data_IF_547547610547
#
_entry.id   IF_547547610547
#
_cell.length_a   1.000
_cell.length_b   1.000
_cell.length_c   1.000
_cell.angle_alpha   90.00
_cell.angle_beta   90.00
_cell.angle_gamma   90.00
#
_symmetry.space_group_name_H-M   'P 1'
#
loop_
_entity.id
_entity.type
_entity.pdbx_description
1 polymer ?
#
# COMPACT_ATOMS: atom_id res chain seq x y z
N UNK A 1 -59.47 36.47 44.44
CA UNK A 1 -58.52 36.21 43.20
C UNK A 1 -57.15 36.00 43.33
N UNK A 2 -56.80 34.93 44.19
CA UNK A 2 -55.15 34.80 43.84
C UNK A 2 -54.43 33.41 43.82
N UNK A 3 -55.65 32.00 43.86
CA UNK A 3 -55.31 30.92 43.97
C UNK A 3 -55.31 30.26 42.12
N UNK A 4 -56.00 31.43 40.82
CA UNK A 4 -56.09 30.52 39.77
C UNK A 4 -54.70 30.63 38.90
N UNK A 5 -53.81 31.90 39.21
CA UNK A 5 -52.45 32.06 38.07
C UNK A 5 -51.43 31.42 38.59
N UNK A 6 -51.27 30.79 40.00
CA UNK A 6 -50.32 29.89 40.27
C UNK A 6 -50.31 28.66 39.52
N UNK A 7 -51.39 28.03 39.00
CA UNK A 7 -51.06 26.85 38.34
C UNK A 7 -50.93 26.47 36.64
N UNK A 8 -51.61 27.76 36.38
CA UNK A 8 -50.94 27.80 34.89
C UNK A 8 -49.52 28.25 34.53
N UNK A 9 -48.68 29.03 35.51
CA UNK A 9 -47.45 28.86 35.60
C UNK A 9 -46.40 27.85 36.20
N UNK A 10 -46.81 26.77 36.76
CA UNK A 10 -46.16 25.74 37.04
C UNK A 10 -46.25 24.28 35.73
N UNK A 11 -47.51 24.88 34.90
CA UNK A 11 -47.36 24.12 33.53
C UNK A 11 -46.78 23.82 32.82
N UNK A 12 -46.29 25.36 32.71
CA UNK A 12 -45.99 25.97 31.32
C UNK A 12 -44.26 26.18 31.71
N UNK A 13 -43.86 25.95 33.11
CA UNK A 13 -42.16 25.57 33.04
C UNK A 13 -41.69 24.22 33.34
N UNK A 14 -42.72 23.36 33.52
CA UNK A 14 -42.54 21.71 33.30
C UNK A 14 -42.79 21.45 31.35
N UNK A 15 -43.27 21.52 30.71
CA UNK A 15 -43.49 21.65 29.35
C UNK A 15 -41.95 22.15 28.82
N UNK A 16 -41.54 23.53 28.94
CA UNK A 16 -40.00 24.03 28.85
C UNK A 16 -38.94 22.78 29.42
N UNK A 17 -39.33 22.31 30.51
CA UNK A 17 -37.92 21.15 31.02
C UNK A 17 -38.20 20.26 30.20
N UNK A 18 -39.23 19.49 29.93
CA UNK A 18 -39.62 18.58 29.11
C UNK A 18 -39.00 18.51 27.56
N UNK A 19 -39.12 19.86 26.70
CA UNK A 19 -38.75 20.42 25.80
C UNK A 19 -37.25 20.27 25.85
N UNK A 20 -36.44 20.58 26.74
CA UNK A 20 -34.64 20.46 27.01
C UNK A 20 -33.96 19.35 27.32
N UNK A 21 -35.08 18.53 27.52
CA UNK A 21 -34.44 17.29 28.03
C UNK A 21 -34.10 16.43 26.58
N UNK A 22 -35.53 16.66 25.50
CA UNK A 22 -35.04 15.61 24.28
C UNK A 22 -33.91 15.65 23.28
N UNK A 23 -33.65 17.27 23.62
CA UNK A 23 -32.75 17.85 22.41
C UNK A 23 -30.83 17.03 22.86
N UNK A 24 -30.05 16.27 23.57
CA UNK A 24 -29.15 15.92 23.94
C UNK A 24 -28.49 14.96 23.37
N UNK A 25 -29.58 14.18 22.55
CA UNK A 25 -29.09 12.61 21.49
C UNK A 25 -28.75 12.94 20.11
N UNK A 26 -28.26 14.07 19.82
CA UNK A 26 -27.63 13.76 19.05
C UNK A 26 -26.15 12.59 19.00
N UNK A 27 -26.28 11.59 18.32
CA UNK A 27 -25.55 10.44 18.11
C UNK A 27 -24.90 11.28 17.30
N UNK A 28 -23.73 11.72 17.74
CA UNK A 28 -22.25 12.10 16.81
C UNK A 28 -22.25 10.97 16.26
N UNK A 29 -22.18 10.71 14.94
CA UNK A 29 -21.64 9.83 14.24
C UNK A 29 -20.17 9.61 14.47
N UNK A 30 -19.49 9.10 14.89
CA UNK A 30 -18.33 8.62 15.38
C UNK A 30 -17.87 9.66 13.82
N UNK A 31 -17.07 10.67 13.31
CA UNK A 31 -16.09 10.90 12.58
C UNK A 31 -15.53 10.33 11.99
N UNK A 32 -16.03 9.03 10.73
CA UNK A 32 -14.97 7.90 10.25
C UNK A 32 -13.42 9.04 9.87
N UNK A 33 -12.73 9.38 10.91
CA UNK A 33 -11.51 9.93 10.65
C UNK A 33 -11.13 8.86 9.31
N UNK A 34 -10.81 9.30 8.09
CA UNK A 34 -10.69 9.00 7.12
C UNK A 34 -9.30 8.58 7.10
N UNK A 35 -8.97 7.27 7.08
CA UNK A 35 -7.82 6.71 6.94
C UNK A 35 -6.59 8.45 6.84
N UNK A 36 -5.81 8.69 6.87
CA UNK A 36 -4.86 9.23 6.56
C UNK A 36 -4.15 9.04 5.03
N UNK A 37 -4.22 9.53 3.96
CA UNK A 37 -3.68 9.14 2.91
C UNK A 37 -1.59 8.54 3.59
N UNK A 38 -1.85 7.56 3.55
CA UNK A 38 0.10 7.55 3.80
C UNK A 38 0.89 8.63 3.21
N UNK A 39 1.61 9.47 4.92
CA UNK A 39 2.03 10.56 3.90
C UNK A 39 3.11 10.17 3.00
N UNK A 40 2.79 11.14 1.61
CA UNK A 40 3.89 11.31 0.78
C UNK A 40 5.52 11.06 1.62
N UNK A 41 6.25 10.09 0.79
CA UNK A 41 7.41 10.08 1.97
C UNK A 41 8.19 11.28 1.96
N UNK A 42 7.49 11.39 3.29
CA UNK A 42 8.79 12.04 4.56
C UNK A 42 10.10 12.25 4.57
N UNK A 43 10.58 13.52 4.24
CA UNK A 43 12.36 13.20 4.19
C UNK A 43 12.91 12.55 4.95
N UNK A 44 12.72 12.19 6.27
CA UNK A 44 13.32 11.07 6.50
C UNK A 44 13.22 9.60 5.91
N UNK A 45 12.97 9.45 4.80
CA UNK A 45 12.93 7.95 3.79
C UNK A 45 13.53 9.03 2.69
N UNK A 46 14.28 9.75 3.23
CA UNK A 46 15.45 9.95 1.76
C UNK A 46 16.83 10.18 2.37
N UNK A 47 16.71 9.01 3.67
CA UNK A 47 18.06 9.26 4.41
C UNK A 47 19.05 8.31 3.36
N UNK A 48 20.40 8.41 3.81
CA UNK A 48 21.52 7.42 2.66
C UNK A 48 21.12 6.01 3.82
N UNK A 49 21.32 4.95 2.70
CA UNK A 49 20.58 3.24 2.74
C UNK A 49 20.62 3.47 4.80
N UNK A 50 20.43 2.39 5.35
CA UNK A 50 20.37 2.36 6.78
C UNK A 50 21.47 1.38 7.17
N UNK A 51 22.18 1.82 7.44
CA UNK A 51 23.43 1.36 7.78
C UNK A 51 22.87 -0.10 9.17
N UNK A 52 22.86 -1.23 8.69
CA UNK A 52 22.71 -2.71 9.48
C UNK A 52 21.27 -2.62 9.48
N UNK A 53 20.60 -2.33 8.26
CA UNK A 53 19.53 -2.71 8.17
C UNK A 53 19.08 -4.37 7.69
N UNK A 54 17.81 -4.86 7.81
CA UNK A 54 18.00 -6.56 7.90
C UNK A 54 16.92 -6.82 6.76
N UNK A 55 18.33 -7.18 5.64
CA UNK A 55 17.20 -7.58 4.64
C UNK A 55 17.12 -9.80 4.80
N UNK A 56 17.45 -9.79 6.24
CA UNK A 56 16.72 -11.61 6.59
C UNK A 56 15.84 -12.10 5.84
N UNK A 57 15.17 -13.09 4.89
CA UNK A 57 13.99 -13.71 4.49
C UNK A 57 12.81 -13.41 5.99
N UNK A 58 11.36 -13.35 5.81
CA UNK A 58 10.59 -14.02 7.08
C UNK A 58 10.93 -15.22 7.37
N UNK A 59 10.63 -15.21 8.62
CA UNK A 59 10.48 -16.42 9.58
C UNK A 59 9.01 -16.83 8.92
N UNK A 60 9.02 -18.04 9.76
CA UNK A 60 7.61 -18.88 9.30
C UNK A 60 6.09 -17.81 10.59
N UNK A 61 5.49 -17.59 10.01
CA UNK A 61 4.61 -16.39 10.25
C UNK A 61 4.66 -15.11 10.16
N UNK A 62 5.88 -14.40 10.00
CA UNK A 62 6.17 -12.90 9.80
C UNK A 62 5.29 -12.39 8.68
N UNK A 63 5.37 -13.31 7.71
CA UNK A 63 4.85 -12.13 5.89
C UNK A 63 3.67 -12.43 6.56
N UNK A 64 2.86 -13.30 6.88
CA UNK A 64 1.53 -13.20 7.31
C UNK A 64 0.92 -12.41 8.55
N UNK A 65 1.58 -12.39 9.13
CA UNK A 65 1.99 -11.00 10.14
C UNK A 65 1.53 -9.91 9.44
N UNK A 66 2.69 -9.62 8.75
CA UNK A 66 2.89 -7.94 7.68
C UNK A 66 1.85 -8.13 6.90
N UNK A 67 0.73 -9.29 6.15
CA UNK A 67 -0.11 -8.99 4.96
C UNK A 67 -1.08 -8.57 6.26
N UNK A 68 -1.84 -9.06 7.22
CA UNK A 68 -2.69 -8.78 8.34
C UNK A 68 -2.88 -6.96 8.59
N UNK A 69 -1.26 -6.75 8.99
CA UNK A 69 -1.06 -5.47 9.19
C UNK A 69 -1.81 -4.41 8.49
N UNK A 70 -1.23 -4.89 6.71
CA UNK A 70 -1.25 -4.08 5.84
C UNK A 70 -2.00 -4.05 5.22
N UNK A 71 -3.09 -5.26 4.91
CA UNK A 71 -3.67 -5.29 3.68
C UNK A 71 -4.86 -6.02 5.17
N UNK A 72 -5.29 -6.17 6.12
CA UNK A 72 -6.20 -6.78 7.14
C UNK A 72 -6.58 -8.30 6.40
N UNK A 73 -8.06 -8.80 5.91
CA UNK A 73 -8.47 -9.63 5.46
C UNK A 73 -8.89 -9.39 4.41
N UNK A 74 -8.52 -8.73 3.78
CA UNK A 74 -8.34 -8.33 1.74
C UNK A 74 -7.49 -9.18 1.23
N UNK A 75 -6.50 -9.89 1.40
CA UNK A 75 -5.44 -10.88 0.98
C UNK A 75 -5.40 -12.17 1.48
N UNK A 76 -5.17 -12.74 1.29
CA UNK A 76 -5.04 -14.25 0.93
C UNK A 76 -2.85 -14.68 0.81
N UNK A 77 -2.44 -15.34 1.55
CA UNK A 77 -1.36 -15.68 1.21
C UNK A 77 -0.97 -16.57 0.26
N UNK A 78 -0.65 -16.58 -0.85
CA UNK A 78 -0.63 -17.42 -2.03
C UNK A 78 1.24 -18.49 -2.02
N UNK A 79 1.27 -19.46 -1.06
CA UNK A 79 2.27 -20.25 -1.12
C UNK A 79 3.10 -19.98 -0.72
N UNK A 80 4.82 -20.39 -0.17
CA UNK A 80 5.66 -19.51 1.02
C UNK A 80 6.43 -18.65 0.34
N UNK A 81 6.80 -18.13 -1.04
CA UNK A 81 7.29 -17.42 -1.58
C UNK A 81 7.24 -15.77 -1.38
N UNK A 82 8.35 -15.06 -0.51
CA UNK A 82 8.37 -14.04 0.07
C UNK A 82 9.98 -13.60 -0.42
N UNK A 83 9.72 -12.57 -0.86
CA UNK A 83 11.09 -11.70 -1.40
C UNK A 83 11.31 -10.56 -0.55
N UNK A 84 12.89 -10.18 -0.31
CA UNK A 84 12.83 -9.17 1.19
C UNK A 84 14.34 -8.38 -0.01
N UNK A 85 13.39 -7.20 -0.33
CA UNK A 85 15.25 -5.95 -0.86
C UNK A 85 14.70 -4.82 -0.83
N UNK A 86 15.36 -3.56 -0.98
CA UNK A 86 15.36 -2.31 -0.84
C UNK A 86 14.25 -1.88 -2.27
N UNK A 87 13.45 -2.32 -2.61
CA UNK A 87 12.37 -2.13 -3.46
C UNK A 87 12.01 -0.41 -4.07
N UNK A 88 12.11 0.08 -3.03
CA UNK A 88 12.00 1.71 -3.57
C UNK A 88 13.21 2.55 -3.29
N UNK A 89 14.29 2.43 -2.61
CA UNK A 89 15.89 2.99 -2.78
C UNK A 89 15.51 3.81 -1.47
N UNK A 90 15.20 3.49 -0.49
CA UNK A 90 14.58 4.17 0.62
C UNK A 90 16.68 3.52 1.57
N UNK A 91 16.53 2.75 1.14
CA UNK A 91 17.57 1.59 2.03
C UNK A 91 17.40 0.99 3.07
N UNK A 92 15.64 1.09 3.26
CA UNK A 92 14.85 -0.17 4.31
C UNK A 92 14.78 -1.27 3.42
N UNK A 93 14.70 -2.18 4.14
CA UNK A 93 13.92 -3.69 3.46
C UNK A 93 12.49 -3.47 3.57
N UNK A 94 11.95 -4.05 2.27
CA UNK A 94 10.75 -3.88 1.86
C UNK A 94 10.42 -5.41 1.56
N UNK A 95 9.37 -5.85 2.16
CA UNK A 95 8.87 -7.28 1.82
C UNK A 95 7.54 -7.62 0.64
N UNK A 96 7.89 -8.19 -0.48
CA UNK A 96 6.90 -8.55 -1.06
C UNK A 96 6.56 -10.19 -1.37
N UNK A 97 5.65 -10.69 -1.26
CA UNK A 97 4.73 -11.76 -1.05
C UNK A 97 3.73 -12.07 -1.97
N UNK A 98 3.48 -13.17 -2.25
CA UNK A 98 2.57 -13.54 -3.35
C UNK A 98 1.23 -13.91 -2.60
N UNK A 99 -0.19 -13.09 -3.18
CA UNK A 99 -1.43 -13.17 -2.64
C UNK A 99 -2.44 -13.21 -3.40
N UNK A 100 -3.95 -14.01 -2.62
CA UNK A 100 -4.72 -13.49 -4.11
C UNK A 100 -5.60 -12.83 -3.28
N UNK A 101 -6.30 -11.81 -4.16
CA UNK A 101 -7.72 -11.38 -2.68
C UNK A 101 -8.67 -12.27 -2.45
N UNK A 102 -8.93 -12.03 -1.33
CA UNK A 102 -9.94 -12.99 -0.27
C UNK A 102 -11.30 -13.02 -1.38
N UNK A 103 -12.01 -14.12 -1.21
CA UNK A 103 -13.26 -13.91 -1.76
C UNK A 103 -14.36 -13.51 -0.68
N UNK A 104 -14.25 -13.79 0.45
CA UNK A 104 -14.97 -12.94 1.60
C UNK A 104 -14.97 -11.60 1.92
N UNK A 105 -13.56 -10.94 0.99
CA UNK A 105 -13.53 -9.66 1.69
C UNK A 105 -13.20 -9.22 0.70
N UNK A 106 -13.80 -8.98 -0.99
CA UNK A 106 -14.02 -8.25 -2.41
C UNK A 106 -14.35 -6.67 -1.89
N UNK A 107 -15.01 -6.81 -1.20
CA UNK A 107 -15.52 -5.56 -1.32
C UNK A 107 -14.31 -4.22 -0.30
N UNK A 108 -13.89 -4.92 0.64
CA UNK A 108 -12.46 -4.65 1.56
C UNK A 108 -11.17 -4.39 0.63
N UNK A 109 -10.64 -5.33 -0.27
CA UNK A 109 -10.05 -4.80 -1.30
C UNK A 109 -10.07 -4.04 -2.14
N UNK A 110 -11.28 -3.74 -2.48
CA UNK A 110 -11.68 -2.59 -3.47
C UNK A 110 -12.09 -1.37 -2.91
N UNK A 111 -11.84 -0.81 -1.56
CA UNK A 111 -11.98 0.20 -0.73
C UNK A 111 -11.66 1.15 -1.22
N UNK A 112 -12.30 2.55 -2.12
CA UNK A 112 -11.46 3.71 -2.16
C UNK A 112 -10.76 4.48 -1.06
N UNK A 113 -11.35 4.17 -0.16
CA UNK A 113 -10.34 4.61 1.17
C UNK A 113 -9.39 3.45 2.37
N UNK A 114 -9.54 2.05 1.16
CA UNK A 114 -8.41 1.34 1.90
C UNK A 114 -7.03 2.01 2.15
N UNK A 115 -5.98 1.12 3.13
CA UNK A 115 -4.74 1.64 3.30
C UNK A 115 -3.41 1.38 2.26
N UNK A 116 -4.06 0.85 1.46
CA UNK A 116 -3.18 0.18 0.49
C UNK A 116 -3.29 0.84 -1.10
N UNK A 117 -2.20 0.48 -1.93
CA UNK A 117 -2.68 1.20 -3.51
C UNK A 117 -2.74 -0.23 -3.91
N UNK A 118 -3.93 -0.10 -4.81
CA UNK A 118 -4.08 -1.40 -5.72
C UNK A 118 -3.49 -0.17 -7.20
N UNK A 119 -2.86 -1.23 -8.20
CA UNK A 119 -2.64 -0.58 -9.32
C UNK A 119 -2.37 -1.86 -10.29
N UNK A 120 -2.07 -1.66 -11.76
CA UNK A 120 -2.22 -2.97 -12.59
C UNK A 120 -0.46 -2.58 -12.71
N UNK A 121 0.42 -3.61 -13.38
CA UNK A 121 1.39 -3.55 -13.45
C UNK A 121 1.76 -3.36 -15.30
N UNK A 122 1.37 -1.71 -15.15
CA UNK A 122 1.78 -1.34 -16.24
C UNK A 122 3.14 -1.36 -17.01
N UNK A 123 2.91 -1.48 -18.61
CA UNK A 123 3.93 -1.88 -19.02
C UNK A 123 4.94 -0.73 -19.54
N UNK A 124 6.34 -0.25 -19.14
CA UNK A 124 7.20 0.83 -19.37
C UNK A 124 6.99 2.25 -20.50
N UNK A 125 6.25 1.64 -21.68
CA UNK A 125 5.95 2.25 -22.77
C UNK A 125 5.90 3.65 -22.70
N UNK A 126 5.22 4.58 -21.82
CA UNK A 126 4.90 5.77 -21.08
C UNK A 126 5.90 6.47 -20.28
N UNK A 127 6.74 7.36 -20.89
CA UNK A 127 7.52 7.97 -19.97
C UNK A 127 7.06 9.41 -18.92
N UNK A 128 5.89 9.33 -19.41
CA UNK A 128 4.75 10.27 -18.74
C UNK A 128 4.12 9.64 -17.53
N UNK A 129 4.08 7.96 -17.45
CA UNK A 129 3.48 7.14 -16.27
C UNK A 129 4.40 7.78 -14.97
N UNK A 130 5.14 8.37 -14.64
CA UNK A 130 5.59 8.88 -13.19
C UNK A 130 4.71 10.05 -12.67
N UNK A 131 4.21 10.80 -13.75
CA UNK A 131 3.35 11.75 -13.04
C UNK A 131 1.81 12.19 -12.76
N UNK A 132 1.48 10.53 -13.36
CA UNK A 132 -0.08 10.56 -13.31
C UNK A 132 -0.78 9.69 -11.76
N UNK A 133 -1.32 10.35 -10.65
CA UNK A 133 -1.92 8.98 -9.87
C UNK A 133 -2.44 7.61 -10.56
N UNK A 134 -1.48 6.28 -9.92
CA UNK A 134 -2.38 5.19 -10.15
C UNK A 134 -3.54 4.69 -10.26
N UNK A 135 -4.33 4.47 -11.45
CA UNK A 135 -6.03 4.06 -11.00
C UNK A 135 -5.51 3.57 -10.17
N UNK A 136 -6.82 2.87 -9.86
CA UNK A 136 -7.07 1.98 -8.76
C UNK A 136 -8.15 0.69 -9.56
N UNK A 137 -7.46 -0.29 -10.33
CA UNK A 137 -8.18 -1.10 -10.86
C UNK A 137 -9.26 -1.98 -9.72
N UNK A 138 -10.31 -2.14 -10.20
CA UNK A 138 -11.17 -3.29 -9.36
C UNK A 138 -10.19 -4.23 -9.56
N UNK A 139 -10.13 -5.32 -8.21
CA UNK A 139 -9.88 -6.80 -8.06
C UNK A 139 -10.49 -7.26 -8.12
N UNK A 140 -10.38 -8.56 -8.91
CA UNK A 140 -11.14 -9.83 -9.04
C UNK A 140 -11.46 -10.70 -7.84
N UNK A 141 -12.36 -11.98 -7.67
CA UNK A 141 -12.71 -12.99 -7.22
C UNK A 141 -11.13 -13.53 -6.83
N UNK A 142 -10.23 -14.08 -6.29
CA UNK A 142 -8.99 -14.87 -6.02
C UNK A 142 -8.56 -14.32 -6.92
N UNK A 143 -8.52 -12.97 -6.87
CA UNK A 143 -7.38 -12.41 -8.38
C UNK A 143 -6.21 -12.62 -7.80
N UNK A 144 -4.73 -13.27 -8.32
CA UNK A 144 -3.70 -13.59 -8.42
C UNK A 144 -2.98 -12.03 -8.27
N UNK A 145 -2.55 -11.67 -7.19
CA UNK A 145 -1.54 -10.22 -6.77
C UNK A 145 0.30 -10.51 -6.45
N UNK A 146 0.88 -9.68 -6.52
CA UNK A 146 1.89 -8.96 -6.30
C UNK A 146 1.84 -8.20 -4.70
N UNK A 147 1.54 -8.57 -3.31
CA UNK A 147 1.54 -7.90 -2.42
C UNK A 147 2.86 -6.77 -2.20
N UNK A 148 3.15 -6.01 -1.83
CA UNK A 148 4.80 -4.81 -1.68
C UNK A 148 4.51 -3.83 -0.52
N UNK A 149 5.29 -4.16 0.71
CA UNK A 149 4.77 -3.57 1.66
C UNK A 149 6.51 -2.99 1.79
N UNK A 150 6.33 -1.56 1.58
CA UNK A 150 7.74 -0.48 1.77
C UNK A 150 8.53 -0.75 3.46
N UNK A 151 9.45 -1.18 3.87
CA UNK A 151 9.67 -0.98 4.93
C UNK A 151 9.91 0.65 5.54
N UNK A 152 10.53 0.49 7.26
CA UNK A 152 10.40 1.94 7.55
C UNK A 152 11.38 1.92 8.74
N UNK A 153 12.72 2.33 8.16
CA UNK A 153 13.66 2.77 9.14
C UNK A 153 14.83 1.32 9.11
N UNK A 154 15.58 0.83 10.24
CA UNK A 154 16.60 -0.28 10.21
C UNK A 154 15.61 -1.62 10.19
N UNK A 155 14.53 -1.42 11.01
CA UNK A 155 13.63 -3.04 11.06
C UNK A 155 12.61 -3.70 9.35
N UNK A 156 13.21 -2.15 9.08
CA UNK A 156 12.29 -2.43 8.01
C UNK A 156 10.60 -2.80 7.52
N UNK A 157 10.73 -3.78 6.67
CA UNK A 157 8.96 -4.40 7.17
C UNK A 157 8.29 -4.90 7.89
N UNK A 158 9.30 -5.18 8.91
CA UNK A 158 9.34 -5.55 10.18
C UNK A 158 8.61 -4.49 11.19
N UNK A 159 9.31 -3.29 10.93
CA UNK A 159 8.45 -2.11 11.72
C UNK A 159 7.02 -1.88 11.65
N UNK A 160 6.23 -1.36 12.89
CA UNK A 160 4.89 -1.51 12.60
C UNK A 160 4.46 -0.37 12.17
N UNK A 161 5.52 0.97 11.64
CA UNK A 161 5.21 2.23 10.67
C UNK A 161 5.30 1.86 9.33
N UNK A 162 5.81 0.38 8.89
CA UNK A 162 5.59 0.51 7.55
C UNK A 162 4.41 0.09 7.14
N UNK A 163 3.79 1.24 6.78
CA UNK A 163 2.32 1.20 6.38
C UNK A 163 2.46 1.61 4.63
N UNK A 164 3.56 1.89 4.19
CA UNK A 164 3.19 2.20 2.75
C UNK A 164 3.03 0.72 1.73
N UNK A 165 1.97 0.35 1.16
CA UNK A 165 1.68 -1.29 0.58
C UNK A 165 0.91 -0.96 -0.53
N UNK A 166 1.57 -1.98 -1.43
CA UNK A 166 0.75 -1.70 -2.63
C UNK A 166 0.25 -3.53 -3.31
N UNK A 167 -0.52 -3.53 -3.89
CA UNK A 167 -1.03 -5.00 -4.76
C UNK A 167 -1.23 -4.36 -6.14
N UNK A 168 -0.61 -5.34 -6.49
CA UNK A 168 0.18 -5.08 -7.94
C UNK A 168 -0.55 -6.35 -9.18
N UNK A 169 -1.47 -6.13 -9.52
CA UNK A 169 -1.96 -7.07 -10.97
C UNK A 169 -1.25 -7.20 -11.72
N UNK A 170 -1.38 -8.27 -12.36
CA UNK A 170 -0.12 -8.93 -13.29
C UNK A 170 1.38 -8.22 -13.44
N UNK A 171 1.62 -8.92 -11.94
CA UNK A 171 2.74 -8.79 -11.81
C UNK A 171 3.47 -10.26 -12.10
N UNK A 172 4.93 -9.88 -11.71
CA UNK A 172 5.53 -11.36 -12.00
C UNK A 172 5.24 -12.43 -11.26
N UNK A 173 5.04 -13.48 -11.62
CA UNK A 173 4.94 -14.90 -10.82
C UNK A 173 5.91 -14.89 -9.52
N UNK A 174 5.74 -15.46 -8.99
CA UNK A 174 6.91 -15.91 -7.98
C UNK A 174 7.05 -16.93 -7.92
N UNK A 175 8.25 -18.07 -7.80
CA UNK A 175 9.27 -17.66 -6.31
C UNK A 175 10.03 -16.15 -7.13
N UNK A 176 10.05 -15.01 -6.21
CA UNK A 176 10.76 -13.89 -6.50
C UNK A 176 12.35 -14.07 -5.71
N UNK A 177 13.17 -13.06 -6.77
CA UNK A 177 14.42 -12.81 -6.45
C UNK A 177 15.01 -11.41 -6.31
N UNK A 178 15.11 -10.56 -5.27
CA UNK A 178 15.85 -9.49 -4.87
C UNK A 178 17.08 -9.87 -6.22
N UNK A 179 17.47 -8.30 -7.01
CA UNK A 179 18.07 -8.56 -7.97
C UNK A 179 18.53 -6.32 -8.14
N UNK A 180 19.61 -6.69 -7.91
CA UNK A 180 20.20 -5.17 -7.95
C UNK A 180 20.20 -4.56 -9.34
N UNK A 181 19.27 -3.25 -9.27
CA UNK A 181 19.11 -2.34 -10.44
C UNK A 181 19.93 -2.53 -11.62
N UNK A 182 21.43 -2.84 -11.31
CA UNK A 182 22.52 -2.58 -12.04
C UNK A 182 22.68 -3.77 -13.44
N UNK A 183 22.00 -4.87 -13.12
CA UNK A 183 21.31 -5.85 -14.09
C UNK A 183 20.78 -5.62 -15.05
N UNK A 184 20.15 -4.60 -14.89
CA UNK A 184 19.34 -3.81 -15.77
C UNK A 184 19.44 -2.68 -16.53
N UNK A 185 20.54 -2.67 -17.30
CA UNK A 185 20.90 -0.88 -17.59
C UNK A 185 19.76 -0.36 -18.54
N UNK A 186 18.53 -0.95 -19.07
CA UNK A 186 17.48 -0.79 -19.78
C UNK A 186 17.19 -0.17 -19.21
N UNK A 187 17.06 -0.28 -18.23
CA UNK A 187 16.18 0.80 -16.66
C UNK A 187 16.88 1.63 -16.42
N UNK A 188 18.05 2.35 -16.72
CA UNK A 188 18.77 3.54 -16.29
C UNK A 188 18.31 4.28 -17.05
N UNK A 189 17.50 5.42 -17.09
CA UNK A 189 17.78 6.31 -17.45
C UNK A 189 18.16 7.75 -16.24
N UNK A 190 18.80 8.72 -16.24
CA UNK A 190 19.72 10.07 -15.27
C UNK A 190 19.10 9.79 -13.94
N UNK A 191 17.10 9.73 -13.99
CA UNK A 191 16.84 9.19 -12.70
C UNK A 191 16.09 8.20 -11.53
N UNK A 192 16.85 7.13 -12.64
CA UNK A 192 16.73 5.94 -12.37
C UNK A 192 17.25 4.49 -11.23
N UNK A 193 18.63 5.42 -10.61
CA UNK A 193 19.25 3.98 -10.33
C UNK A 193 19.05 4.96 -8.98
N UNK A 194 18.83 5.77 -8.17
CA UNK A 194 18.54 5.76 -7.14
C UNK A 194 17.03 5.13 -6.38
N UNK A 195 16.14 4.45 -7.46
CA UNK A 195 14.63 3.91 -7.17
C UNK A 195 14.44 2.28 -6.93
N UNK A 196 16.11 1.59 -6.28
CA UNK A 196 15.92 0.57 -5.31
C UNK A 196 16.27 -0.44 -6.40
N UNK A 197 16.33 -2.13 -5.73
CA UNK A 197 15.89 -3.40 -6.18
C UNK A 197 14.99 -3.51 -6.91
N UNK A 198 15.27 -4.45 -7.99
CA UNK A 198 14.09 -5.00 -8.79
C UNK A 198 13.97 -6.55 -8.43
N UNK A 199 12.24 -6.25 -8.15
CA UNK A 199 11.27 -7.80 -7.99
C UNK A 199 11.86 -8.72 -9.65
N UNK A 200 12.88 -9.73 -9.69
CA UNK A 200 12.52 -10.76 -10.59
C UNK A 200 11.81 -11.72 -10.72
N UNK A 201 10.98 -12.40 -11.59
CA UNK A 201 10.28 -13.51 -11.29
C UNK A 201 11.64 -14.97 -11.24
N UNK A 202 11.23 -16.07 -11.25
CA UNK A 202 12.05 -17.03 -11.15
C UNK A 202 12.98 -17.31 -12.66
N UNK A 203 12.03 -17.32 -14.06
CA UNK A 203 12.87 -17.18 -15.24
C UNK A 203 13.52 -15.99 -15.37
N UNK A 204 15.08 -16.18 -16.09
CA UNK A 204 15.71 -15.28 -16.53
C UNK A 204 14.90 -14.06 -17.79
N UNK A 205 14.27 -14.96 -18.41
CA UNK A 205 13.44 -14.55 -19.75
C UNK A 205 11.70 -13.81 -19.10
N UNK A 206 11.58 -14.46 -17.91
CA UNK A 206 10.56 -13.60 -17.17
C UNK A 206 10.01 -12.23 -17.11
N UNK A 207 9.21 -12.04 -16.33
CA UNK A 207 8.55 -10.31 -15.89
C UNK A 207 9.37 -10.11 -14.70
N UNK A 208 10.24 -8.82 -14.53
CA UNK A 208 10.38 -8.27 -13.44
C UNK A 208 9.52 -6.98 -12.98
N UNK A 209 9.63 -6.54 -12.13
CA UNK A 209 8.73 -5.26 -11.43
C UNK A 209 9.92 -4.58 -11.01
N UNK A 210 9.59 -3.12 -10.98
CA UNK A 210 10.75 -2.20 -10.48
C UNK A 210 9.90 -0.86 -10.03
N UNK A 211 10.44 -0.12 -9.19
CA UNK A 211 9.75 1.28 -8.77
C UNK A 211 10.22 2.34 -9.49
N UNK A 212 9.05 2.80 -9.94
CA UNK A 212 9.64 4.41 -10.43
C UNK A 212 9.46 5.47 -10.07
N UNK A 213 9.87 5.65 -8.50
CA UNK A 213 9.23 6.97 -7.64
C UNK A 213 7.96 6.94 -6.86
N UNK A 214 7.12 5.99 -7.80
CA UNK A 214 5.56 6.75 -7.59
C UNK A 214 4.69 4.84 -7.40
N UNK A 215 5.44 4.20 -8.81
CA UNK A 215 4.75 3.11 -8.62
C UNK A 215 5.14 2.06 -8.67
N UNK A 216 4.85 0.81 -9.23
CA UNK A 216 5.51 -0.58 -9.74
C UNK A 216 5.00 -0.91 -11.01
N UNK A 217 6.34 -1.23 -11.97
CA UNK A 217 6.05 -1.20 -13.36
C UNK A 217 6.79 -2.75 -13.99
N UNK A 218 6.01 -2.70 -15.08
CA UNK A 218 6.07 -4.75 -15.13
C UNK A 218 7.15 -4.49 -16.42
N UNK A 219 8.42 -5.08 -16.65
CA UNK A 219 8.81 -5.01 -18.12
C UNK A 219 9.16 -6.71 -18.76
N UNK A 220 9.76 -6.79 -19.19
CA UNK A 220 10.20 -8.47 -19.77
C UNK A 220 11.79 -8.46 -19.16
N UNK A 221 12.30 -9.02 -18.87
CA UNK A 221 13.83 -9.26 -17.80
C UNK A 221 14.70 -9.24 -19.18
N UNK A 222 14.07 -9.63 -20.18
CA UNK A 222 15.07 -9.55 -21.55
C UNK A 222 15.27 -8.24 -22.24
N UNK A 223 14.41 -7.78 -22.21
CA UNK A 223 14.25 -6.18 -22.44
C UNK A 223 14.89 -5.74 -21.59
N UNK A 224 14.72 -5.72 -20.58
CA UNK A 224 15.18 -4.70 -19.48
C UNK A 224 16.76 -4.63 -19.54
N UNK A 225 17.52 -5.99 -20.13
CA UNK A 225 18.92 -6.22 -19.94
C UNK A 225 19.40 -5.25 -21.21
N UNK A 226 18.67 -5.20 -21.96
CA UNK A 226 19.23 -3.85 -23.16
C UNK A 226 19.44 -3.05 -22.86
N UNK A 227 20.09 -2.34 -23.38
CA UNK A 227 20.56 -0.59 -23.11
C UNK A 227 19.55 0.04 -24.30
N UNK A 228 18.64 0.68 -23.77
CA UNK A 228 18.07 1.49 -25.31
C UNK A 228 18.70 2.17 -26.33
N UNK A 229 19.34 1.17 -27.38
CA UNK A 229 20.00 2.19 -28.27
C UNK A 229 19.14 3.47 -28.80
N UNK A 230 20.06 4.33 -28.23
CA UNK A 230 19.03 5.92 -28.54
C UNK A 230 18.86 6.29 -30.24
N UNK A 231 17.65 5.78 -30.55
CA UNK A 231 17.20 6.00 -31.92
C UNK A 231 17.81 7.94 -32.39
N UNK A 232 18.92 7.91 -32.53
CA UNK A 232 19.16 9.40 -33.21
C UNK A 232 18.11 9.64 -34.49
#
# INVERSE_FOLDING_TARGET
MKKARSRTLALAVMAIAAGLVLSRAFVRTPRVERPRPPSPAGPEQLRPAVVDADFSPPRAGEAVTVLDRAFGRAVEMEGEGAAVGDFNGDGSPDLAVGVRASEAHGAEINDPLANWTVQDCASSADPHLAKTPPSSPAVGNREPLLAVVHGFGRRGWRDPEARQAYLVKGGPKGPWRRRSRDHYPGLDGPEARALGDVLAGPSPRGAIAHWTGARYVCRSAAAARLRATARR
#
